data_IF_478759249901
#
_entry.id   IF_478759249901
#
_cell.length_a   1.000
_cell.length_b   1.000
_cell.length_c   1.000
_cell.angle_alpha   90.00
_cell.angle_beta   90.00
_cell.angle_gamma   90.00
#
_symmetry.space_group_name_H-M   'P 1'
#
loop_
_entity.id
_entity.type
_entity.pdbx_description
1 polymer ?
#
# COMPACT_ATOMS: atom_id res chain seq x y z
N UNK A 1 -7.37 -6.73 -27.38
CA UNK A 1 -7.84 -6.37 -25.79
C UNK A 1 -6.39 -6.82 -25.20
N UNK A 2 -5.80 -5.68 -25.21
CA UNK A 2 -4.47 -6.26 -23.97
C UNK A 2 -4.97 -6.34 -22.63
N UNK A 3 -5.79 -6.83 -22.05
CA UNK A 3 -6.65 -6.54 -20.81
C UNK A 3 -5.78 -6.97 -19.54
N UNK A 4 -4.40 -7.32 -19.36
CA UNK A 4 -3.88 -7.67 -18.39
C UNK A 4 -2.23 -7.68 -18.06
N UNK A 5 -1.78 -6.52 -18.76
CA UNK A 5 -0.66 -6.45 -18.66
C UNK A 5 -0.23 -4.93 -17.49
N UNK A 6 0.48 -5.78 -16.70
CA UNK A 6 0.92 -4.79 -15.47
C UNK A 6 2.33 -4.18 -15.39
N UNK A 7 3.13 -3.84 -16.57
CA UNK A 7 4.03 -3.34 -16.81
C UNK A 7 4.20 -2.00 -16.89
N UNK A 8 5.04 -1.17 -15.90
CA UNK A 8 5.18 -0.15 -16.23
C UNK A 8 6.41 0.85 -16.15
N UNK A 9 6.94 1.71 -16.54
CA UNK A 9 7.92 2.63 -17.35
C UNK A 9 7.97 3.81 -16.57
N UNK A 10 8.88 3.95 -15.74
CA UNK A 10 9.66 5.23 -14.71
C UNK A 10 9.63 6.53 -15.97
N UNK A 11 8.96 7.51 -15.16
CA UNK A 11 8.47 8.52 -15.83
C UNK A 11 7.29 8.55 -16.76
N UNK A 12 6.63 8.01 -16.90
CA UNK A 12 5.36 7.38 -17.90
C UNK A 12 4.03 7.42 -16.88
N UNK A 13 2.87 7.94 -17.34
CA UNK A 13 1.92 7.89 -16.21
C UNK A 13 2.54 8.45 -15.26
N UNK A 14 3.16 9.18 -14.07
CA UNK A 14 3.49 9.53 -12.76
C UNK A 14 4.62 8.54 -12.31
N UNK A 15 4.73 6.86 -12.93
CA UNK A 15 5.74 5.79 -12.36
C UNK A 15 7.00 6.14 -12.18
N UNK A 16 7.54 6.00 -11.20
CA UNK A 16 8.58 6.10 -10.59
C UNK A 16 9.63 4.53 -11.16
N UNK A 17 8.95 3.76 -11.05
CA UNK A 17 9.47 2.54 -11.12
C UNK A 17 9.37 1.71 -12.27
N UNK A 18 10.43 1.19 -13.01
CA UNK A 18 10.12 0.15 -14.38
C UNK A 18 10.01 -1.29 -13.81
N UNK A 19 9.07 -1.64 -14.17
CA UNK A 19 8.64 -3.16 -13.95
C UNK A 19 8.12 -3.72 -15.54
N UNK A 20 8.36 -5.02 -15.80
CA UNK A 20 7.90 -5.85 -16.55
C UNK A 20 6.32 -6.39 -15.86
N UNK A 21 5.57 -6.82 -16.86
CA UNK A 21 4.10 -7.68 -16.05
C UNK A 21 4.67 -8.47 -15.16
N UNK A 22 5.85 -9.58 -15.46
CA UNK A 22 6.04 -10.43 -14.37
C UNK A 22 6.97 -10.02 -12.90
N UNK A 23 7.69 -8.79 -13.22
CA UNK A 23 8.21 -7.93 -12.09
C UNK A 23 6.83 -7.18 -11.38
N UNK A 24 5.95 -6.60 -11.58
CA UNK A 24 5.14 -6.33 -11.01
C UNK A 24 4.17 -6.75 -10.68
N UNK A 25 3.68 -8.04 -10.98
CA UNK A 25 3.15 -9.14 -10.09
C UNK A 25 3.78 -9.48 -8.96
N UNK A 26 4.80 -9.81 -9.27
CA UNK A 26 6.01 -10.07 -8.19
C UNK A 26 5.98 -9.39 -7.38
N UNK A 27 6.05 -7.69 -7.41
CA UNK A 27 6.06 -6.91 -6.38
C UNK A 27 5.13 -6.75 -5.96
N UNK A 28 3.76 -6.63 -6.37
CA UNK A 28 2.60 -6.72 -5.75
C UNK A 28 2.13 -7.46 -4.58
N UNK A 29 2.50 -8.94 -5.16
CA UNK A 29 1.93 -10.10 -4.01
C UNK A 29 3.16 -9.95 -3.09
N UNK A 30 4.62 -9.53 -3.31
CA UNK A 30 5.54 -9.74 -1.68
C UNK A 30 4.67 -8.78 -1.04
N UNK A 31 4.85 -7.17 -1.58
CA UNK A 31 3.79 -6.64 -1.07
C UNK A 31 2.46 -7.04 0.32
N UNK A 32 1.88 -7.50 -0.44
CA UNK A 32 0.44 -8.00 -0.19
C UNK A 32 0.50 -8.73 1.27
N UNK A 33 2.21 -9.63 0.52
CA UNK A 33 1.92 -10.55 1.62
C UNK A 33 3.13 -10.18 2.90
N UNK A 34 3.50 -9.29 2.64
CA UNK A 34 4.27 -8.88 4.07
C UNK A 34 3.29 -7.81 4.36
N UNK A 35 2.66 -7.26 4.28
CA UNK A 35 1.50 -6.45 4.69
C UNK A 35 0.83 -7.00 5.60
N UNK A 36 0.46 -8.15 5.00
CA UNK A 36 -0.62 -9.56 6.20
C UNK A 36 0.32 -10.14 7.50
N UNK A 37 1.31 -10.16 6.74
CA UNK A 37 2.70 -10.29 8.13
C UNK A 37 2.80 -9.50 9.05
N UNK A 38 2.70 -7.93 8.74
CA UNK A 38 3.04 -6.87 9.43
C UNK A 38 1.52 -6.78 10.64
N UNK A 39 0.55 -6.76 9.17
CA UNK A 39 -1.18 -6.64 10.35
C UNK A 39 -1.51 -7.88 11.41
N UNK A 40 -0.58 -8.66 10.88
CA UNK A 40 -0.63 -10.42 12.22
C UNK A 40 0.34 -9.55 13.29
N UNK A 41 1.00 -9.32 13.04
CA UNK A 41 2.33 -9.17 13.88
C UNK A 41 1.85 -7.35 14.70
N UNK A 42 0.84 -6.75 14.11
CA UNK A 42 0.95 -5.78 14.97
C UNK A 42 0.76 -5.06 16.16
N UNK A 43 0.17 -5.83 16.81
CA UNK A 43 0.06 -5.92 18.15
C UNK A 43 1.30 -5.98 18.65
N UNK A 44 2.18 -6.89 18.20
CA UNK A 44 3.59 -6.97 19.08
C UNK A 44 4.50 -6.32 18.67
N UNK A 45 4.05 -5.29 17.15
CA UNK A 45 5.12 -4.24 16.82
C UNK A 45 4.09 -2.97 17.28
N UNK A 46 2.46 -2.73 17.41
CA UNK A 46 2.26 -1.33 18.44
C UNK A 46 2.70 -1.62 20.14
N UNK A 47 3.42 -2.91 20.86
CA UNK A 47 4.23 -3.01 21.96
C UNK A 47 5.18 -2.36 21.79
N UNK A 48 5.97 -2.99 21.27
CA UNK A 48 7.99 -2.54 20.76
C UNK A 48 7.68 -0.93 20.23
N UNK A 49 6.53 -0.26 19.57
CA UNK A 49 7.12 0.94 19.27
C UNK A 49 6.67 1.56 20.70
N UNK A 50 5.69 1.60 21.58
CA UNK A 50 5.22 1.77 22.73
C UNK A 50 6.92 1.40 23.58
N UNK A 51 7.53 0.51 24.00
CA UNK A 51 8.53 0.29 24.58
C UNK A 51 9.62 1.67 24.08
N UNK A 52 9.60 1.53 22.90
CA UNK A 52 11.17 2.46 22.01
C UNK A 52 10.72 3.78 22.41
N UNK A 53 9.22 4.35 22.72
CA UNK A 53 8.75 5.53 23.17
C UNK A 53 8.67 5.88 24.35
N UNK A 54 8.66 4.58 25.76
CA UNK A 54 8.52 5.12 27.30
C UNK A 54 9.89 4.85 27.45
N UNK A 55 10.99 4.15 26.86
CA UNK A 55 12.33 3.73 27.11
C UNK A 55 13.00 5.04 27.86
N UNK A 56 13.57 4.62 29.22
CA UNK A 56 14.01 5.58 30.19
C UNK A 56 14.62 6.88 29.59
N UNK A 57 15.92 5.88 29.03
CA UNK A 57 17.33 6.96 28.05
C UNK A 57 17.13 6.41 26.92
N UNK A 58 16.04 6.74 26.14
CA UNK A 58 15.77 6.87 24.56
C UNK A 58 14.94 8.34 24.82
N UNK A 59 15.81 9.23 25.08
CA UNK A 59 15.49 10.92 24.72
C UNK A 59 15.16 11.24 23.41
N UNK A 60 14.19 12.22 22.88
CA UNK A 60 14.15 12.95 21.36
C UNK A 60 15.31 13.86 21.43
N UNK A 61 15.09 14.59 20.11
CA UNK A 61 15.62 15.38 19.61
C UNK A 61 15.18 16.33 18.74
N UNK A 62 14.14 17.24 19.01
CA UNK A 62 13.37 18.19 18.43
C UNK A 62 13.98 18.65 16.83
N UNK A 63 14.19 18.23 15.63
CA UNK A 63 14.75 18.46 14.42
C UNK A 63 13.56 18.77 13.65
N UNK A 64 13.84 19.64 12.33
CA UNK A 64 13.14 19.87 11.13
C UNK A 64 13.54 18.71 10.25
N UNK A 65 12.81 17.56 9.63
CA UNK A 65 12.86 16.75 8.92
C UNK A 65 12.90 16.96 6.97
N UNK A 66 12.17 17.88 7.08
CA UNK A 66 12.13 18.63 5.82
C UNK A 66 10.67 18.40 5.00
N UNK A 67 9.92 17.62 6.17
CA UNK A 67 8.19 17.70 6.10
C UNK A 67 7.85 18.31 7.61
N UNK A 68 8.38 19.27 8.34
CA UNK A 68 8.07 20.01 9.32
C UNK A 68 9.08 19.65 10.51
N UNK A 69 8.68 20.22 11.66
CA UNK A 69 9.53 19.72 13.13
C UNK A 69 9.23 18.94 13.81
N UNK A 70 9.83 17.56 13.84
CA UNK A 70 9.63 16.42 14.58
C UNK A 70 10.30 16.26 15.86
N UNK A 71 9.67 14.97 16.80
CA UNK A 71 10.49 15.09 17.69
C UNK A 71 11.26 13.51 17.21
N UNK A 72 12.84 13.69 17.06
CA UNK A 72 13.54 12.07 16.27
C UNK A 72 13.76 11.62 17.49
N UNK A 73 13.21 10.14 17.58
CA UNK A 73 13.62 9.32 18.82
C UNK A 73 13.91 8.21 17.74
N UNK A 74 15.30 7.43 18.56
CA UNK A 74 15.61 5.97 18.18
C UNK A 74 14.72 4.75 18.13
N UNK A 75 14.17 3.95 17.39
CA UNK A 75 13.42 3.00 17.24
C UNK A 75 13.92 1.25 17.22
N UNK A 76 14.89 0.98 18.13
CA UNK A 76 15.96 -0.28 18.05
C UNK A 76 14.78 -1.53 18.90
N UNK A 77 13.50 -1.48 19.39
CA UNK A 77 12.71 -2.56 19.39
C UNK A 77 11.89 -2.95 18.30
N UNK A 78 10.99 -1.59 17.52
CA UNK A 78 10.27 -1.97 16.58
C UNK A 78 10.92 -1.81 15.59
N UNK A 79 12.25 -1.27 15.31
CA UNK A 79 13.19 -2.09 14.36
C UNK A 79 13.42 -3.56 14.18
N UNK A 80 14.01 -3.95 15.15
CA UNK A 80 14.12 -5.33 15.23
C UNK A 80 13.48 -6.43 14.93
N UNK A 81 11.82 -6.03 15.30
CA UNK A 81 10.97 -6.56 15.16
C UNK A 81 10.24 -6.68 14.11
N UNK A 82 10.15 -5.83 13.19
CA UNK A 82 9.80 -5.32 11.56
C UNK A 82 10.97 -6.01 10.97
N UNK A 83 12.24 -6.26 11.05
CA UNK A 83 13.38 -6.78 10.24
C UNK A 83 13.07 -8.78 10.65
N UNK A 84 12.52 -8.71 11.73
CA UNK A 84 11.95 -10.00 11.78
C UNK A 84 10.94 -10.81 10.57
N UNK A 85 9.88 -9.51 10.74
CA UNK A 85 9.04 -10.02 10.32
C UNK A 85 9.27 -9.79 8.59
N UNK A 86 10.11 -9.12 8.11
CA UNK A 86 10.30 -8.79 6.69
C UNK A 86 11.42 -10.38 6.57
N UNK A 87 12.41 -10.58 7.03
CA UNK A 87 13.14 -11.61 7.09
C UNK A 87 12.57 -12.93 6.85
N UNK A 88 11.31 -13.48 8.15
CA UNK A 88 10.49 -14.21 7.72
C UNK A 88 9.37 -14.25 6.25
N UNK A 89 9.28 -13.38 6.04
CA UNK A 89 8.52 -13.33 4.99
C UNK A 89 9.44 -13.54 3.36
N UNK A 90 10.54 -13.04 3.64
CA UNK A 90 11.72 -13.01 2.50
C UNK A 90 11.69 -14.69 2.38
N UNK A 91 12.08 -15.07 3.68
CA UNK A 91 12.39 -16.62 3.46
C UNK A 91 11.22 -17.75 2.98
N UNK A 92 10.04 -17.19 3.00
CA UNK A 92 8.57 -18.20 2.99
C UNK A 92 8.29 -17.79 1.38
N UNK A 93 8.47 -16.48 0.75
CA UNK A 93 8.38 -16.51 -0.76
C UNK A 93 9.45 -16.86 -1.42
N UNK A 94 10.65 -16.92 -0.83
CA UNK A 94 11.91 -17.84 -1.79
C UNK A 94 11.77 -18.84 -1.80
N UNK A 95 11.23 -19.42 -0.55
CA UNK A 95 10.55 -21.04 -0.46
C UNK A 95 9.58 -21.18 -1.34
N UNK A 96 8.69 -20.79 -1.06
CA UNK A 96 7.38 -21.11 -1.71
C UNK A 96 7.25 -20.87 -3.50
N UNK A 97 7.60 -19.78 -3.97
CA UNK A 97 7.66 -19.60 -4.93
C UNK A 97 9.04 -19.34 -5.80
N UNK A 98 10.16 -20.03 -5.01
CA UNK A 98 11.50 -19.27 -6.19
C UNK A 98 12.02 -17.67 -6.14
N UNK A 99 11.63 -17.18 -5.28
CA UNK A 99 11.50 -15.63 -5.78
C UNK A 99 12.68 -14.75 -5.28
N UNK A 100 13.20 -14.37 -5.80
CA UNK A 100 13.94 -12.77 -4.90
C UNK A 100 12.85 -11.64 -4.99
N UNK A 101 13.35 -11.20 -3.79
CA UNK A 101 12.81 -9.75 -3.18
C UNK A 101 13.38 -9.01 -4.55
N UNK A 102 12.21 -7.91 -5.21
CA UNK A 102 11.84 -7.07 -6.01
C UNK A 102 11.40 -5.58 -5.10
N UNK A 103 12.67 -5.07 -5.19
CA UNK A 103 12.82 -3.53 -4.64
C UNK A 103 13.76 -3.21 -3.50
N UNK A 104 13.77 -2.06 -2.58
CA UNK A 104 14.65 -1.73 -1.79
C UNK A 104 13.81 -2.95 -0.49
N UNK A 105 14.85 -3.13 0.14
CA UNK A 105 14.20 -4.43 1.82
C UNK A 105 14.61 -3.26 2.90
N UNK A 106 14.60 -1.86 2.37
CA UNK A 106 14.87 -0.92 3.80
C UNK A 106 13.70 -0.65 4.32
N UNK A 107 14.04 -0.79 5.87
CA UNK A 107 12.72 -0.23 6.91
C UNK A 107 13.53 1.23 7.24
N UNK A 108 12.65 2.23 7.27
CA UNK A 108 12.39 3.71 7.48
C UNK A 108 12.18 3.89 9.24
N UNK A 109 13.22 4.10 10.09
CA UNK A 109 12.84 4.41 11.07
C UNK A 109 13.98 5.05 11.82
N UNK A 110 13.68 6.15 13.00
CA UNK A 110 14.36 7.34 13.57
C UNK A 110 15.01 8.43 12.50
N UNK A 111 14.55 8.28 11.42
CA UNK A 111 15.39 9.22 10.28
C UNK A 111 14.11 10.32 9.43
N UNK A 112 14.54 10.96 8.93
CA UNK A 112 13.79 12.30 8.24
C UNK A 112 12.65 11.20 7.74
N UNK A 113 11.95 10.30 7.33
CA UNK A 113 10.56 9.73 6.61
C UNK A 113 10.21 9.43 7.63
N UNK A 114 10.53 8.73 8.64
CA UNK A 114 9.75 7.75 10.05
C UNK A 114 10.57 8.66 10.93
N UNK A 115 10.55 9.66 12.02
CA UNK A 115 10.99 9.84 12.66
C UNK A 115 11.17 9.77 14.47
N UNK A 116 9.85 8.75 14.45
CA UNK A 116 10.06 7.72 15.93
C UNK A 116 8.65 7.19 15.14
N UNK A 117 8.82 6.00 16.83
CA UNK A 117 7.91 4.75 16.62
C UNK A 117 6.55 5.20 16.36
N UNK A 118 6.66 6.43 16.92
CA UNK A 118 4.39 7.04 16.75
C UNK A 118 4.07 6.74 15.28
N UNK A 119 5.58 7.54 14.50
CA UNK A 119 4.89 7.84 13.20
C UNK A 119 4.99 6.24 12.00
N UNK A 120 5.91 5.72 12.45
CA UNK A 120 5.47 3.58 12.51
C UNK A 120 4.69 3.41 12.48
N UNK A 121 3.99 3.59 13.60
CA UNK A 121 2.87 2.76 13.89
C UNK A 121 1.46 3.28 12.79
N UNK A 122 1.19 4.61 12.97
CA UNK A 122 0.54 5.46 12.23
C UNK A 122 0.73 5.04 10.78
N UNK A 123 1.71 5.06 9.95
CA UNK A 123 2.13 4.98 8.68
C UNK A 123 1.40 3.44 8.88
N UNK A 124 1.75 2.38 9.20
CA UNK A 124 1.16 0.88 8.88
C UNK A 124 -0.38 0.60 9.77
N UNK A 125 -0.47 1.67 10.13
CA UNK A 125 -2.40 1.61 10.24
C UNK A 125 -3.42 1.91 8.89
N UNK A 126 -2.36 2.40 8.04
CA UNK A 126 -3.04 2.96 6.69
C UNK A 126 -3.73 1.76 6.00
N UNK A 127 -2.61 0.47 5.87
CA UNK A 127 -2.53 -0.57 5.05
C UNK A 127 -4.44 -1.04 5.01
N UNK A 128 -4.65 -1.40 6.53
CA UNK A 128 -6.37 -1.82 6.45
C UNK A 128 -7.37 -0.66 5.54
N UNK A 129 -6.85 0.92 5.91
CA UNK A 129 -8.16 1.58 5.44
C UNK A 129 -7.84 1.99 3.75
N UNK A 130 -6.53 1.46 3.59
CA UNK A 130 -6.48 1.54 2.26
C UNK A 130 -6.92 0.71 0.97
N UNK A 131 -6.85 -0.83 1.44
CA UNK A 131 -7.14 -2.10 1.09
C UNK A 131 -8.70 -2.35 1.49
N UNK A 132 -9.20 -2.00 2.38
CA UNK A 132 -10.85 -2.37 3.08
C UNK A 132 -11.68 -1.81 1.77
N UNK A 133 -11.54 -0.41 1.54
CA UNK A 133 -12.50 0.22 0.50
C UNK A 133 -12.38 -0.50 -0.81
N UNK A 134 -11.20 -1.05 -1.09
CA UNK A 134 -10.80 -1.64 -2.58
C UNK A 134 -11.86 -3.39 -2.39
N UNK A 135 -11.55 -3.85 -1.22
CA UNK A 135 -11.69 -5.10 -1.01
C UNK A 135 -13.18 -5.64 -0.83
N UNK A 136 -14.18 -4.47 -0.43
CA UNK A 136 -15.28 -3.58 0.00
C UNK A 136 -16.12 -3.37 -1.49
N UNK A 137 -15.81 -2.65 -2.85
CA UNK A 137 -15.90 -2.32 -3.99
C UNK A 137 -16.17 -3.88 -4.80
N UNK A 138 -14.72 -4.22 -4.87
CA UNK A 138 -14.46 -5.32 -5.90
C UNK A 138 -15.95 -6.71 -4.99
N UNK A 139 -16.14 -6.78 -3.77
CA UNK A 139 -16.89 -8.07 -3.55
C UNK A 139 -18.83 -7.39 -3.64
N UNK A 140 -18.84 -5.67 -3.37
CA UNK A 140 -20.26 -5.52 -3.20
C UNK A 140 -20.47 -5.36 -4.25
N UNK A 141 -19.94 -4.88 -5.74
CA UNK A 141 -20.25 -4.87 -7.18
C UNK A 141 -20.61 -6.06 -7.58
N UNK A 142 -20.33 -7.04 -7.40
CA UNK A 142 -21.31 -8.59 -8.41
C UNK A 142 -22.45 -8.22 -7.21
N UNK A 143 -22.74 -8.34 -6.08
CA UNK A 143 -23.94 -8.39 -5.25
C UNK A 143 -24.97 -7.56 -6.16
N UNK A 144 -24.20 -6.01 -5.88
CA UNK A 144 -25.16 -4.60 -6.88
C UNK A 144 -25.84 -5.49 -7.80
N UNK A 145 -25.54 -6.33 -9.09
CA UNK A 145 -25.45 -6.47 -9.96
C UNK A 145 -26.65 -7.51 -10.04
N UNK A 146 -26.28 -8.41 -9.08
CA UNK A 146 -27.87 -9.42 -8.78
C UNK A 146 -28.67 -8.92 -8.27
N UNK A 147 -28.68 -7.93 -7.80
CA UNK A 147 -30.16 -6.97 -6.66
C UNK A 147 -30.49 -6.49 -7.73
N UNK A 148 -29.89 -5.64 -9.07
CA UNK A 148 -30.98 -4.63 -9.56
C UNK A 148 -30.24 -4.43 -11.33
N UNK A 149 -31.19 -5.02 -11.78
CA UNK A 149 -31.07 -5.21 -13.82
C UNK A 149 -30.59 -4.10 -14.34
N UNK A 150 -30.60 -2.78 -13.66
CA UNK A 150 -30.55 -1.75 -13.88
C UNK A 150 -29.10 -1.67 -13.99
N UNK A 151 -28.35 -2.17 -13.03
CA UNK A 151 -26.92 -1.55 -12.12
C UNK A 151 -25.58 -3.21 -13.18
N UNK A 152 -26.51 -3.90 -13.73
CA UNK A 152 -25.76 -5.24 -13.76
C UNK A 152 -25.79 -4.67 -15.75
N UNK A 153 -27.11 -4.25 -16.30
CA UNK A 153 -27.05 -3.18 -17.79
C UNK A 153 -25.95 -2.43 -17.66
N UNK A 154 -25.96 -1.52 -16.65
CA UNK A 154 -24.62 -0.42 -16.39
C UNK A 154 -23.37 -0.95 -16.91
N UNK A 155 -23.12 -2.51 -16.07
CA UNK A 155 -21.91 -2.82 -15.62
C UNK A 155 -21.73 -3.02 -16.67
N UNK A 156 -22.55 -4.44 -17.74
CA UNK A 156 -22.27 -4.95 -19.00
C UNK A 156 -21.95 -4.36 -19.87
N UNK A 157 -22.65 -2.99 -20.00
CA UNK A 157 -22.73 -1.93 -21.08
C UNK A 157 -21.15 -1.01 -21.45
N UNK A 158 -20.62 -0.83 -19.95
CA UNK A 158 -19.28 -0.26 -19.77
C UNK A 158 -18.10 -1.24 -19.44
N UNK A 159 -18.26 -2.04 -18.72
CA UNK A 159 -16.87 -2.57 -18.57
C UNK A 159 -16.91 -3.87 -18.88
N UNK A 160 -18.51 -4.55 -20.07
CA UNK A 160 -18.34 -6.03 -20.39
C UNK A 160 -18.79 -6.97 -19.96
N UNK A 161 -18.35 -7.21 -18.39
CA UNK A 161 -18.63 -7.90 -17.28
C UNK A 161 -18.66 -7.72 -15.79
N UNK A 162 -19.10 -7.68 -14.55
CA UNK A 162 -18.60 -7.92 -12.93
C UNK A 162 -17.31 -8.09 -13.36
N UNK A 163 -16.61 -9.56 -13.38
CA UNK A 163 -15.51 -9.69 -13.41
C UNK A 163 -13.86 -8.86 -14.37
N UNK A 164 -14.56 -8.21 -15.79
CA UNK A 164 -13.66 -7.46 -16.14
C UNK A 164 -14.04 -6.01 -15.15
N UNK A 165 -14.88 -5.63 -14.83
CA UNK A 165 -14.90 -4.61 -13.75
C UNK A 165 -14.11 -4.59 -12.70
N UNK A 166 -14.12 -5.59 -12.37
CA UNK A 166 -13.54 -6.21 -10.92
C UNK A 166 -11.64 -5.93 -11.72
N UNK A 167 -11.77 -6.83 -12.52
CA UNK A 167 -10.42 -6.64 -13.31
C UNK A 167 -9.41 -5.48 -13.53
N UNK A 168 -10.56 -4.41 -13.71
CA UNK A 168 -9.86 -3.08 -14.19
C UNK A 168 -9.59 -2.08 -13.18
N UNK A 169 -10.53 -2.36 -12.21
CA UNK A 169 -10.01 -1.77 -10.74
C UNK A 169 -8.73 -2.35 -9.76
N UNK A 170 -8.27 -3.66 -10.58
CA UNK A 170 -7.21 -4.42 -9.54
C UNK A 170 -6.15 -4.14 -10.51
N UNK A 171 -6.53 -3.99 -11.67
CA UNK A 171 -5.01 -3.66 -12.81
C UNK A 171 -4.71 -2.61 -12.42
N UNK A 172 -5.59 -1.49 -12.37
CA UNK A 172 -4.85 0.10 -11.84
C UNK A 172 -4.51 0.20 -10.89
N UNK A 173 -5.08 -0.46 -9.44
CA UNK A 173 -4.47 -0.66 -8.46
C UNK A 173 -3.30 -0.84 -8.60
N UNK A 174 -2.96 -2.27 -9.15
CA UNK A 174 -1.74 -2.66 -8.98
C UNK A 174 -0.46 -2.28 -9.94
N UNK A 175 -0.95 -1.19 -10.61
CA UNK A 175 -0.17 -0.64 -11.74
C UNK A 175 0.40 0.48 -10.69
N UNK A 176 -0.65 1.40 -10.55
CA UNK A 176 -0.29 2.83 -9.94
C UNK A 176 -0.42 2.86 -8.71
N UNK A 177 -1.32 2.05 -7.87
CA UNK A 177 -0.48 1.84 -6.51
C UNK A 177 0.45 1.44 -6.01
N UNK A 178 1.42 0.46 -6.98
CA UNK A 178 2.76 0.01 -6.44
C UNK A 178 4.15 1.03 -7.53
N UNK A 179 3.75 1.86 -8.21
CA UNK A 179 4.67 2.83 -9.38
C UNK A 179 5.78 3.11 -8.69
N UNK A 180 5.73 3.31 -7.66
CA UNK A 180 7.03 4.02 -6.54
C UNK A 180 6.00 6.17 -6.84
N UNK A 181 5.25 5.98 -7.21
CA UNK A 181 4.89 7.28 -7.13
C UNK A 181 4.70 7.94 -5.64
N UNK A 182 4.48 9.50 -5.28
CA UNK A 182 4.21 9.97 -3.90
C UNK A 182 5.89 9.82 -3.52
N UNK A 183 6.81 9.46 -3.58
CA UNK A 183 8.15 9.30 -3.30
C UNK A 183 8.92 10.66 -4.31
N UNK A 184 9.81 11.57 -3.35
CA UNK A 184 10.35 12.98 -4.29
C UNK A 184 11.59 12.54 -4.76
N UNK A 185 12.48 11.61 -4.19
CA UNK A 185 13.55 11.29 -4.54
C UNK A 185 13.95 9.71 -5.11
N UNK A 186 14.94 9.37 -5.78
CA UNK A 186 15.30 7.93 -6.16
C UNK A 186 15.26 6.55 -5.02
N UNK A 187 15.34 7.26 -3.93
CA UNK A 187 16.02 6.51 -2.59
C UNK A 187 14.42 6.18 -1.86
N UNK A 188 13.72 7.29 -2.16
CA UNK A 188 11.99 7.54 -1.47
C UNK A 188 11.33 6.68 -2.96
N UNK A 189 11.76 6.77 -3.98
CA UNK A 189 10.72 6.04 -5.03
C UNK A 189 10.23 4.50 -4.98
N UNK A 190 9.39 4.66 -3.78
CA UNK A 190 8.50 3.55 -3.39
C UNK A 190 8.67 2.32 -3.82
N UNK A 191 10.04 1.99 -3.71
CA UNK A 191 10.94 0.74 -3.56
C UNK A 191 11.27 -0.12 -2.46
N UNK A 192 11.82 1.10 -1.24
CA UNK A 192 11.94 0.27 0.30
C UNK A 192 10.56 -0.29 0.98
N UNK A 193 10.45 -0.41 1.76
CA UNK A 193 9.04 -1.19 2.75
C UNK A 193 8.01 -0.43 2.77
N UNK A 194 8.32 1.06 3.01
CA UNK A 194 7.85 2.37 3.81
C UNK A 194 7.28 2.50 2.53
N UNK A 195 7.96 2.85 1.34
CA UNK A 195 7.75 3.91 -0.03
C UNK A 195 6.98 2.76 -1.11
N UNK A 196 6.73 1.33 -0.53
CA UNK A 196 5.55 0.77 -1.29
C UNK A 196 3.85 1.49 -0.39
N UNK A 197 3.86 1.85 0.67
CA UNK A 197 2.65 2.36 1.02
C UNK A 197 2.41 3.97 0.45
N UNK A 198 3.61 4.92 0.63
CA UNK A 198 3.76 5.79 -0.36
C UNK A 198 2.77 6.16 -1.43
N UNK A 199 3.36 4.99 -2.21
CA UNK A 199 2.60 4.85 -3.75
C UNK A 199 1.20 4.29 -3.83
N UNK A 200 0.95 3.92 -2.61
CA UNK A 200 -0.70 3.10 -2.43
C UNK A 200 -1.36 4.59 -2.02
N UNK A 201 -1.29 4.94 -1.20
CA UNK A 201 -1.53 6.67 -0.49
C UNK A 201 -1.77 7.35 -1.53
N UNK A 202 -0.61 7.79 -2.45
CA UNK A 202 -0.66 8.51 -3.70
C UNK A 202 -1.87 8.16 -4.82
N UNK A 203 -2.03 6.57 -4.72
CA UNK A 203 -3.19 6.20 -5.72
C UNK A 203 -4.21 6.59 -5.11
N UNK A 204 -4.66 6.85 -3.64
CA UNK A 204 -5.96 7.14 -2.99
C UNK A 204 -6.17 8.42 -3.25
N UNK A 205 -5.18 8.96 -3.13
CA UNK A 205 -5.52 10.58 -3.36
C UNK A 205 -5.72 10.91 -4.85
N UNK A 206 -5.81 10.11 -5.83
CA UNK A 206 -6.60 10.29 -6.85
C UNK A 206 -7.14 9.33 -7.69
N UNK A 207 -8.02 9.07 -6.81
CA UNK A 207 -9.29 7.75 -6.74
C UNK A 207 -10.03 8.69 -7.89
N UNK A 208 -10.68 9.89 -6.88
CA UNK A 208 -11.54 10.86 -7.73
C UNK A 208 -11.38 11.31 -9.41
N UNK A 209 -9.81 11.11 -10.17
CA UNK A 209 -9.60 11.61 -11.21
C UNK A 209 -9.82 10.33 -11.86
N UNK A 210 -10.31 8.91 -11.67
CA UNK A 210 -9.82 7.91 -12.09
C UNK A 210 -11.52 8.10 -12.51
N UNK A 211 -12.33 8.40 -12.92
CA UNK A 211 -13.79 8.11 -13.67
C UNK A 211 -14.50 7.64 -13.86
N UNK A 212 -13.82 6.10 -14.60
CA UNK A 212 -14.65 5.13 -14.98
C UNK A 212 -14.64 4.10 -13.70
N UNK A 213 -13.69 4.33 -12.59
CA UNK A 213 -13.71 3.15 -11.31
C UNK A 213 -13.94 4.28 -10.29
N UNK A 214 -13.77 5.28 -10.13
CA UNK A 214 -14.42 6.02 -9.39
C UNK A 214 -16.13 6.01 -8.63
N UNK A 215 -16.59 5.65 -9.87
CA UNK A 215 -18.12 5.30 -10.23
C UNK A 215 -18.58 4.43 -9.99
N UNK A 216 -18.05 3.20 -9.56
CA UNK A 216 -17.87 1.80 -9.42
C UNK A 216 -18.18 2.09 -7.40
N UNK A 217 -17.19 2.88 -7.35
CA UNK A 217 -16.63 2.65 -5.71
C UNK A 217 -17.72 3.84 -5.09
N UNK A 218 -18.11 4.80 -6.14
CA UNK A 218 -19.39 5.38 -5.29
C UNK A 218 -20.91 4.37 -4.96
N UNK A 219 -21.17 4.13 -5.92
CA UNK A 219 -22.02 3.07 -6.56
C UNK A 219 -22.04 1.92 -5.02
N UNK A 220 -20.52 1.58 -4.48
CA UNK A 220 -20.40 0.22 -3.64
C UNK A 220 -20.47 1.11 -2.03
N UNK A 221 -20.87 2.70 -2.26
CA UNK A 221 -20.87 3.46 -1.27
C UNK A 221 -19.85 3.36 -0.57
N UNK A 222 -18.55 3.40 -1.26
CA UNK A 222 -17.57 4.57 -1.01
C UNK A 222 -17.49 5.85 -0.38
N UNK A 223 -17.55 6.01 0.66
CA UNK A 223 -17.32 7.75 1.37
C UNK A 223 -16.02 8.21 1.36
N UNK A 224 -14.94 7.54 1.72
CA UNK A 224 -13.46 8.03 1.89
C UNK A 224 -12.87 6.70 2.27
N UNK A 225 -11.34 6.73 2.50
CA UNK A 225 -10.36 5.56 2.74
C UNK A 225 -10.37 6.48 4.50
N UNK A 226 -10.92 7.06 5.03
CA UNK A 226 -11.10 7.33 6.67
C UNK A 226 -12.21 6.89 7.08
N UNK A 227 -13.37 6.67 6.20
CA UNK A 227 -14.76 6.55 6.96
C UNK A 227 -15.46 7.50 7.30
N UNK A 228 -16.81 7.70 8.24
CA UNK A 228 -17.03 8.16 8.71
C UNK A 228 -16.63 8.48 10.07
N UNK A 229 -16.20 9.88 10.31
CA UNK A 229 -15.75 10.52 12.03
C UNK A 229 -16.98 10.55 13.06
#
# INVERSE_FOLDING_TARGET
MKRSNLAITGGYAGARLTHSHRTQVRYVRQTLVLWREIMTDFYKLWMSAEEDLLMPNNGYRFRDTGQGANRMQDSPVVSRSMHEVLNRVQNALQRRYGEQWVGLAVVHLADTNVPNSFVFIDKYTQISRILSPIVHTIERIGQLADESPGIKKYIDTTFGSVDLCRMLILQDFFRHGFDGSGGTSGFDSGSCIDGRLTSCWNWCSKLEKKEEIFSVFLLCGFIGFDGQF
#
